data_IF_639742516711
#
_entry.id   IF_639742516711
#
_cell.length_a   1.000
_cell.length_b   1.000
_cell.length_c   1.000
_cell.angle_alpha   90.00
_cell.angle_beta   90.00
_cell.angle_gamma   90.00
#
_symmetry.space_group_name_H-M   'P 1'
#
loop_
_entity.id
_entity.type
_entity.pdbx_description
1 polymer ?
#
# COMPACT_ATOMS: atom_id res chain seq x y z
N UNK A 1 17.56 -7.90 7.13
CA UNK A 1 16.60 -8.77 7.42
C UNK A 1 15.72 -8.93 5.97
N UNK A 2 14.53 -9.85 5.75
CA UNK A 2 14.21 -10.43 4.63
C UNK A 2 12.83 -9.31 3.98
N UNK A 3 13.72 -8.82 3.14
CA UNK A 3 12.34 -8.05 2.41
C UNK A 3 11.07 -8.51 2.59
N UNK A 4 10.22 -7.76 3.05
CA UNK A 4 8.97 -7.81 3.51
C UNK A 4 8.44 -7.52 1.75
N UNK A 5 7.25 -8.30 1.22
CA UNK A 5 6.90 -8.15 -0.17
C UNK A 5 5.75 -6.86 0.53
N UNK A 6 5.85 -5.98 -0.71
CA UNK A 6 4.49 -4.51 -0.74
C UNK A 6 3.21 -5.33 -0.09
N UNK A 7 3.02 -6.49 -0.79
CA UNK A 7 1.71 -6.98 -0.27
C UNK A 7 1.29 -7.03 0.83
N UNK A 8 2.28 -8.01 1.88
CA UNK A 8 2.39 -7.90 3.02
C UNK A 8 2.31 -6.66 4.13
N UNK A 9 3.17 -6.18 3.75
CA UNK A 9 3.01 -4.68 4.58
C UNK A 9 2.05 -4.43 4.35
N UNK A 10 1.18 -3.98 2.92
CA UNK A 10 0.00 -3.23 3.08
C UNK A 10 -1.61 -4.37 3.74
N UNK A 11 -1.30 -5.48 3.76
CA UNK A 11 -1.93 -6.19 4.76
C UNK A 11 -1.66 -6.26 5.92
N UNK A 12 -1.10 -5.75 6.73
CA UNK A 12 -0.73 -5.25 7.88
C UNK A 12 -1.07 -4.29 8.46
N UNK A 13 -0.78 -3.08 7.19
CA UNK A 13 -1.24 -1.70 7.47
C UNK A 13 -2.81 -1.58 7.63
N UNK A 14 -3.62 -2.43 6.70
CA UNK A 14 -4.64 -2.23 6.83
C UNK A 14 -5.54 -2.65 7.75
N UNK A 15 -5.08 -4.35 7.92
CA UNK A 15 -5.61 -5.45 8.84
C UNK A 15 -5.18 -5.02 10.41
N UNK A 16 -3.61 -4.96 10.42
CA UNK A 16 -3.36 -4.93 12.11
C UNK A 16 -3.15 -3.77 12.37
N UNK A 17 -2.49 -2.76 11.64
CA UNK A 17 -2.67 -1.50 12.45
C UNK A 17 -3.52 -0.28 12.15
N UNK A 18 -4.36 -0.63 11.03
CA UNK A 18 -5.48 0.29 10.97
C UNK A 18 -6.44 -0.44 11.95
N UNK A 19 -6.99 -1.32 11.64
CA UNK A 19 -8.37 -2.08 12.44
C UNK A 19 -7.96 -2.47 13.54
N UNK A 20 -6.90 -3.05 14.35
CA UNK A 20 -6.91 -4.02 15.52
C UNK A 20 -6.14 -2.32 16.36
N UNK A 21 -5.00 -1.94 15.92
CA UNK A 21 -4.24 -1.06 16.41
C UNK A 21 -4.66 0.54 16.73
N UNK A 22 -5.01 1.00 15.74
CA UNK A 22 -5.54 2.41 15.66
C UNK A 22 -7.13 1.80 15.99
N UNK A 23 -7.92 1.14 15.64
CA UNK A 23 -9.39 1.17 15.99
C UNK A 23 -10.09 2.05 14.88
N UNK A 24 -9.81 2.47 13.82
CA UNK A 24 -9.78 3.39 13.11
C UNK A 24 -11.67 3.29 12.23
N UNK A 25 -12.02 3.71 12.14
CA UNK A 25 -13.59 3.90 11.57
C UNK A 25 -13.26 3.11 10.00
N UNK A 26 -14.86 2.01 9.65
CA UNK A 26 -15.09 1.68 8.73
C UNK A 26 -14.70 2.48 7.65
N UNK A 27 -14.96 3.69 7.74
CA UNK A 27 -14.95 4.33 6.53
C UNK A 27 -13.90 5.24 6.48
N UNK A 28 -12.84 5.34 7.47
CA UNK A 28 -11.61 5.92 7.03
C UNK A 28 -10.43 4.75 6.70
N UNK A 29 -11.01 3.58 7.10
CA UNK A 29 -10.47 2.38 6.05
C UNK A 29 -10.32 2.27 4.88
N UNK A 30 -11.31 2.03 4.36
CA UNK A 30 -11.97 2.41 2.75
C UNK A 30 -11.50 3.49 2.15
N UNK A 31 -11.32 4.88 2.76
CA UNK A 31 -11.37 5.92 2.29
C UNK A 31 -9.40 5.59 2.08
N UNK A 32 -8.74 5.09 2.97
CA UNK A 32 -7.49 4.96 2.88
C UNK A 32 -6.95 3.80 1.64
N UNK A 33 -7.94 2.73 1.74
CA UNK A 33 -8.17 1.68 0.66
C UNK A 33 -8.26 2.14 -0.29
N UNK A 34 -8.88 3.31 -0.80
CA UNK A 34 -9.54 4.11 -1.88
C UNK A 34 -8.22 4.80 -2.66
N UNK A 35 -7.33 5.32 -1.96
CA UNK A 35 -6.09 6.38 -1.81
C UNK A 35 -5.11 5.15 -2.35
N UNK A 36 -4.41 4.21 -1.60
CA UNK A 36 -3.71 3.13 -2.28
C UNK A 36 -4.16 2.33 -3.29
N UNK A 37 -5.54 2.12 -3.81
CA UNK A 37 -5.61 1.75 -4.93
C UNK A 37 -5.27 2.68 -6.63
N UNK A 38 -5.24 4.01 -6.07
CA UNK A 38 -4.96 5.54 -6.57
C UNK A 38 -3.61 5.19 -7.04
N UNK A 39 -3.02 5.45 -6.21
CA UNK A 39 -1.45 5.70 -6.14
C UNK A 39 -0.86 4.17 -6.71
N UNK A 40 -1.59 2.97 -6.06
CA UNK A 40 -0.65 1.78 -7.00
C UNK A 40 -0.82 1.77 -8.34
N UNK A 41 -2.06 2.22 -8.87
CA UNK A 41 -1.93 2.55 -10.41
C UNK A 41 -1.29 3.64 -11.54
N UNK A 42 -1.21 4.53 -10.42
CA UNK A 42 -0.05 5.64 -10.51
C UNK A 42 1.13 5.27 -10.92
N UNK A 43 1.45 4.34 -10.01
CA UNK A 43 3.02 4.39 -9.89
C UNK A 43 3.27 3.27 -10.84
N UNK A 44 2.22 2.09 -10.93
CA UNK A 44 2.10 0.84 -11.91
C UNK A 44 2.48 1.96 -13.55
N UNK A 45 2.22 2.73 -13.41
CA UNK A 45 1.62 3.19 -14.31
C UNK A 45 3.34 3.89 -15.24
N UNK A 46 3.75 4.81 -14.39
CA UNK A 46 4.74 5.72 -14.30
C UNK A 46 6.16 4.79 -14.09
N UNK A 47 5.99 3.55 -14.03
CA UNK A 47 7.14 2.76 -13.56
C UNK A 47 7.18 1.59 -14.61
N UNK A 48 5.82 1.67 -15.51
CA UNK A 48 5.82 0.26 -16.90
C UNK A 48 6.10 -0.81 -15.74
N UNK A 49 5.42 -1.08 -14.72
CA UNK A 49 5.29 -2.33 -14.29
C UNK A 49 4.15 -2.79 -13.82
N UNK A 50 3.45 -4.22 -13.78
CA UNK A 50 2.41 -4.83 -13.46
C UNK A 50 2.00 -4.30 -11.69
N UNK A 51 1.28 -3.69 -11.49
CA UNK A 51 0.74 -3.38 -10.01
C UNK A 51 1.12 -4.82 -8.96
N UNK A 52 1.11 -5.83 -9.40
CA UNK A 52 1.20 -7.15 -8.70
C UNK A 52 2.68 -7.18 -8.89
N UNK A 53 3.59 -6.57 -9.96
CA UNK A 53 5.09 -6.70 -9.58
C UNK A 53 5.50 -5.40 -8.59
N UNK A 54 5.11 -4.88 -8.28
CA UNK A 54 5.52 -3.88 -7.57
C UNK A 54 6.13 -4.23 -6.21
N UNK A 55 6.93 -3.08 -5.77
CA UNK A 55 8.09 -3.09 -4.40
C UNK A 55 8.09 -2.07 -4.17
N UNK A 56 8.55 -2.18 -2.54
CA UNK A 56 8.57 -1.13 -1.71
C UNK A 56 9.47 0.29 -2.30
N UNK A 57 10.29 -0.12 -2.94
CA UNK A 57 11.27 0.29 -3.67
C UNK A 57 10.70 1.70 -4.76
N UNK A 58 9.42 1.07 -5.58
CA UNK A 58 8.54 1.82 -6.32
C UNK A 58 8.00 2.53 -5.90
N UNK A 59 8.05 2.66 -4.90
CA UNK A 59 6.67 4.08 -4.32
C UNK A 59 7.88 4.81 -3.71
N UNK A 60 9.19 4.55 -3.76
CA UNK A 60 10.10 5.99 -3.28
C UNK A 60 10.08 7.36 -3.94
N UNK A 61 10.02 7.98 -3.87
CA UNK A 61 9.99 9.06 -4.05
C UNK A 61 11.87 9.62 -5.19
N UNK A 62 11.88 9.70 -6.58
CA UNK A 62 13.08 10.36 -7.10
C UNK A 62 13.57 11.55 -5.99
N UNK A 63 14.53 11.57 -5.55
CA UNK A 63 15.16 13.06 -5.11
C UNK A 63 15.57 13.81 -6.20
#
# INVERSE_FOLDING_TARGET
MKPYSLAKVLHAFFHEWMGQQRNLSHHTVLSYRDTWKLLLRFVSERKRREITALSLSDLEAAE
#
